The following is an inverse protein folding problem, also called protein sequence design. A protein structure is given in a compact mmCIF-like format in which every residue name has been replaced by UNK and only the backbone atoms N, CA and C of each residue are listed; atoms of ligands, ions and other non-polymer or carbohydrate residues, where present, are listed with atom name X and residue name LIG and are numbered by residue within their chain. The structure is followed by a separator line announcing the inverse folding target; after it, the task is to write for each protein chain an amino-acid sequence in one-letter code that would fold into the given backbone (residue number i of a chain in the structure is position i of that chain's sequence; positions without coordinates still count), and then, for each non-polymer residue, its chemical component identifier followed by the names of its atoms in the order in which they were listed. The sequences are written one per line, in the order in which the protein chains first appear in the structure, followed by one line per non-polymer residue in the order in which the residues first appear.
data_IF_109879952270
#
_entry.id   IF_109879952270
#
_cell.length_a   1.000
_cell.length_b   1.000
_cell.length_c   1.000
_cell.angle_alpha   90.00
_cell.angle_beta   90.00
_cell.angle_gamma   90.00
#
_symmetry.space_group_name_H-M   'P 1'
#
loop_
_entity.id
_entity.type
_entity.pdbx_description
1 polymer ?
#
# COMPACT_ATOMS: atom_id res chain seq x y z
N UNK A 1 -0.36 -14.08 -18.68
CA UNK A 1 0.87 -13.82 -18.95
C UNK A 1 1.10 -12.21 -18.51
N UNK A 2 0.10 -11.44 -19.72
CA UNK A 2 -0.43 -10.33 -19.14
C UNK A 2 -0.35 -9.92 -17.56
N UNK A 3 -1.45 -10.35 -16.77
CA UNK A 3 -1.18 -10.10 -15.24
C UNK A 3 -0.32 -9.89 -14.64
N UNK A 4 0.64 -10.72 -14.90
CA UNK A 4 1.47 -10.63 -13.76
C UNK A 4 2.61 -9.66 -14.49
N UNK A 5 2.39 -9.57 -15.78
CA UNK A 5 3.47 -8.70 -16.00
C UNK A 5 3.16 -7.00 -15.52
N UNK A 6 1.71 -7.02 -15.65
CA UNK A 6 0.69 -5.61 -14.99
C UNK A 6 1.30 -5.42 -13.45
N UNK A 7 0.87 -6.54 -12.94
CA UNK A 7 1.25 -6.30 -11.58
C UNK A 7 3.35 -5.62 -10.94
N UNK A 8 3.83 -6.80 -12.20
CA UNK A 8 5.02 -6.45 -11.47
C UNK A 8 5.10 -4.70 -11.65
N UNK A 9 4.95 -4.59 -12.76
CA UNK A 9 5.31 -3.20 -13.54
C UNK A 9 4.32 -2.29 -12.17
N UNK A 10 3.29 -2.52 -11.73
CA UNK A 10 2.30 -1.44 -10.49
C UNK A 10 3.20 -1.76 -9.55
N UNK A 11 3.90 -2.76 -9.04
CA UNK A 11 4.74 -2.83 -7.89
C UNK A 11 5.98 -1.72 -8.04
N UNK A 12 6.45 -2.04 -9.18
CA UNK A 12 7.87 -1.51 -9.43
C UNK A 12 7.57 0.36 -10.00
N UNK A 13 6.26 0.41 -9.85
CA UNK A 13 6.18 1.87 -10.57
C UNK A 13 5.59 2.48 -8.70
N UNK A 14 4.91 1.55 -7.89
CA UNK A 14 4.67 2.27 -6.86
C UNK A 14 6.43 2.66 -6.11
N UNK A 15 6.83 1.64 -6.24
CA UNK A 15 8.06 1.95 -5.48
C UNK A 15 8.84 3.04 -5.72
N UNK A 16 8.76 2.86 -7.03
CA UNK A 16 9.52 4.32 -7.66
C UNK A 16 8.88 5.52 -7.27
N UNK A 17 7.82 5.56 -7.63
CA UNK A 17 6.98 7.16 -7.50
C UNK A 17 7.10 7.33 -5.74
N UNK A 18 7.45 6.50 -4.67
CA UNK A 18 7.58 6.35 -3.48
C UNK A 18 8.82 6.56 -3.22
N UNK A 19 10.04 6.09 -4.06
CA UNK A 19 11.39 6.52 -3.85
C UNK A 19 11.82 7.99 -3.93
N UNK A 20 11.15 8.43 -5.42
CA UNK A 20 11.10 9.61 -5.72
C UNK A 20 10.74 10.62 -4.93
N UNK A 21 9.16 10.38 -4.48
CA UNK A 21 9.10 11.29 -3.25
C UNK A 21 9.95 11.26 -2.31
N UNK A 22 10.25 10.27 -1.36
CA UNK A 22 11.05 10.56 -0.16
C UNK A 22 12.38 11.26 -0.41
N UNK A 23 12.44 11.35 -1.86
CA UNK A 23 14.05 11.90 -2.04
C UNK A 23 13.61 13.62 -2.37
N UNK A 24 12.53 13.94 -3.07
CA UNK A 24 11.93 15.04 -2.96
C UNK A 24 11.59 15.89 -1.47
N UNK A 25 11.03 15.25 -0.59
CA UNK A 25 11.05 15.17 0.35
C UNK A 25 12.56 15.67 1.54
N UNK A 26 13.25 14.58 0.94
CA UNK A 26 14.89 14.57 1.65
C UNK A 26 14.47 14.01 2.77
N UNK A 27 13.48 12.95 3.00
CA UNK A 27 13.12 11.98 3.69
C UNK A 27 14.54 11.31 4.42
N UNK A 28 15.24 10.64 5.72
CA UNK A 28 16.31 10.09 5.84
C UNK A 28 15.84 8.75 5.62
N UNK A 29 16.72 7.61 5.30
CA UNK A 29 16.29 5.92 5.64
C UNK A 29 15.96 5.72 7.00
N UNK A 30 15.34 4.62 7.15
CA UNK A 30 14.80 4.20 8.03
C UNK A 30 16.06 3.31 8.66
N UNK A 31 15.55 2.69 9.95
CA UNK A 31 16.85 1.91 10.60
C UNK A 31 16.65 0.71 9.90
N UNK A 32 15.75 0.48 9.03
CA UNK A 32 15.66 -1.21 8.47
C UNK A 32 15.05 -1.11 7.29
N UNK A 33 16.10 -2.02 6.87
CA UNK A 33 15.39 -1.98 4.96
C UNK A 33 13.61 -2.38 4.98
N UNK A 34 13.41 -3.24 5.74
CA UNK A 34 11.77 -3.18 5.29
C UNK A 34 10.91 -2.10 5.32
N UNK A 35 11.30 -1.19 6.36
CA UNK A 35 10.63 0.13 6.70
C UNK A 35 10.82 0.95 5.58
N UNK A 36 12.32 1.13 5.23
CA UNK A 36 12.51 1.95 3.89
C UNK A 36 11.58 0.93 2.47
N UNK A 37 11.51 -0.10 2.41
CA UNK A 37 10.51 -0.64 1.32
C UNK A 37 9.10 -0.30 1.64
N UNK A 38 8.59 -0.13 2.61
CA UNK A 38 7.53 -0.14 3.42
C UNK A 38 7.03 1.35 2.82
N UNK A 39 8.05 2.56 3.23
CA UNK A 39 7.79 4.29 3.34
C UNK A 39 7.81 4.09 1.63
N UNK A 40 8.41 3.76 0.94
CA UNK A 40 8.42 4.01 -0.17
C UNK A 40 7.12 3.28 -1.00
N UNK A 41 6.64 1.90 -0.89
CA UNK A 41 5.99 1.56 -1.32
C UNK A 41 4.24 2.34 -0.92
N UNK A 42 4.23 2.58 0.53
CA UNK A 42 2.92 3.46 0.66
C UNK A 42 2.97 4.66 -0.30
N UNK A 43 4.20 5.67 0.07
CA UNK A 43 4.21 6.51 -0.74
C UNK A 43 3.80 6.85 -2.23
N UNK A 44 4.34 6.00 -2.68
CA UNK A 44 4.18 5.71 -4.19
C UNK A 44 3.02 5.32 -4.37
N UNK A 45 2.20 3.92 -3.49
CA UNK A 45 0.62 3.51 -3.69
C UNK A 45 -0.16 5.02 -3.74
N UNK A 46 -0.53 5.80 -2.30
CA UNK A 46 -1.20 6.88 -2.68
C UNK A 46 -0.84 7.89 -3.91
N UNK A 47 0.47 8.30 -4.11
CA UNK A 47 0.90 8.80 -5.18
C UNK A 47 0.21 8.13 -6.54
N UNK A 48 -0.16 7.39 -6.72
CA UNK A 48 -0.43 6.68 -8.11
C UNK A 48 -2.20 6.85 -7.87
N UNK A 49 -2.75 6.67 -6.65
CA UNK A 49 -4.56 6.61 -6.31
C UNK A 49 -4.15 7.92 -7.14
N UNK A 50 -3.69 9.15 -6.75
CA UNK A 50 -3.54 10.78 -7.12
C UNK A 50 -3.55 11.21 -8.32
N UNK A 51 -2.68 10.03 -8.95
CA UNK A 51 -2.50 10.62 -10.67
C UNK A 51 -3.75 10.12 -11.21
N UNK A 52 -4.31 8.45 -10.82
CA UNK A 52 -5.05 8.17 -11.72
C UNK A 52 -6.45 8.80 -11.19
N UNK A 53 -7.00 9.14 -10.47
CA UNK A 53 -7.82 10.19 -9.70
C UNK A 53 -8.08 11.39 -10.73
N UNK A 54 -7.25 12.33 -10.77
CA UNK A 54 -6.95 13.73 -11.36
C UNK A 54 -7.23 13.31 -13.14
N UNK A 55 -6.66 12.50 -14.06
CA UNK A 55 -6.93 11.53 -15.00
C UNK A 55 -7.98 11.31 -15.22
N UNK A 56 -8.65 10.26 -14.19
CA UNK A 56 -10.05 9.54 -14.09
C UNK A 56 -11.30 10.75 -14.20
N UNK A 57 -10.97 11.41 -13.75
CA UNK A 57 -12.51 12.49 -13.34
C UNK A 57 -12.58 13.50 -14.93
N UNK A 58 -11.05 13.37 -15.55
CA UNK A 58 -10.89 14.44 -17.00
C UNK A 58 -11.34 13.19 -18.24
N UNK A 59 -11.81 12.13 -17.74
CA UNK A 59 -12.14 11.08 -18.88
C UNK A 59 -10.86 10.82 -19.81
N UNK A 60 -9.90 10.96 -18.83
CA UNK A 60 -8.30 9.83 -19.25
C UNK A 60 -8.11 8.57 -18.80
N UNK A 61 -9.11 7.56 -19.04
CA UNK A 61 -8.75 6.23 -18.51
C UNK A 61 -8.69 5.34 -19.88
N UNK A 62 -8.43 5.73 -20.84
CA UNK A 62 -7.83 4.84 -21.80
C UNK A 62 -6.39 4.19 -21.17
N UNK A 63 -6.26 2.55 -21.78
CA UNK A 63 -5.19 1.93 -21.30
C UNK A 63 -3.35 2.48 -21.58
N UNK A 64 -3.42 3.46 -22.42
CA UNK A 64 -2.09 4.09 -22.88
C UNK A 64 -2.28 5.17 -22.17
N UNK A 65 -2.81 5.75 -21.46
CA UNK A 65 -2.97 7.01 -20.53
C UNK A 65 -2.11 5.98 -19.10
N UNK A 66 -3.01 4.76 -18.89
CA UNK A 66 -2.91 4.23 -17.93
C UNK A 66 -1.28 3.58 -17.49
N UNK A 67 -1.27 3.33 -18.74
CA UNK A 67 0.57 2.62 -19.25
C UNK A 67 1.50 4.44 -18.83
N UNK A 68 0.74 5.27 -19.66
CA UNK A 68 1.31 6.69 -19.06
C UNK A 68 1.92 6.90 -17.62
N UNK A 69 0.51 6.79 -16.96
CA UNK A 69 1.33 7.15 -15.72
C UNK A 69 1.58 6.39 -14.89
N UNK A 70 1.76 4.99 -15.18
CA UNK A 70 2.43 3.97 -14.83
C UNK A 70 4.22 4.29 -15.45
N UNK A 71 4.84 4.57 -16.14
CA UNK A 71 5.99 4.44 -16.83
C UNK A 71 7.30 5.56 -15.76
N UNK A 72 6.45 7.05 -15.48
CA UNK A 72 7.59 7.56 -15.00
C UNK A 72 8.01 6.86 -12.94
N UNK A 73 7.12 6.24 -12.78
CA UNK A 73 7.43 5.48 -11.36
C UNK A 73 8.37 4.21 -11.68
N UNK A 74 8.30 3.72 -12.87
CA UNK A 74 9.29 2.74 -13.55
C UNK A 74 10.52 3.07 -13.52
N UNK A 75 10.91 4.50 -14.27
CA UNK A 75 11.64 5.02 -14.29
C UNK A 75 12.29 5.50 -13.31
N UNK A 76 11.33 6.33 -12.50
CA UNK A 76 11.92 6.51 -11.17
C UNK A 76 12.81 5.82 -10.48
N UNK A 77 11.90 4.35 -10.16
CA UNK A 77 13.00 3.25 -10.11
C UNK A 77 14.16 2.87 -10.56
N UNK A 78 14.45 2.75 -11.71
CA UNK A 78 15.66 2.31 -12.41
C UNK A 78 16.52 3.48 -11.68
N UNK A 79 16.66 4.45 -11.88
CA UNK A 79 17.61 5.77 -11.28
C UNK A 79 17.46 5.89 -10.02
N UNK A 80 16.83 5.26 -8.95
CA UNK A 80 16.76 5.81 -7.56
C UNK A 80 17.22 4.55 -7.02
N UNK A 81 17.33 3.32 -7.62
CA UNK A 81 17.54 1.63 -6.58
C UNK A 81 18.74 1.52 -6.18
N UNK A 82 19.45 2.24 -6.32
CA UNK A 82 20.47 2.61 -5.49
C UNK A 82 20.49 3.10 -3.99
N UNK A 83 19.26 3.87 -4.24
CA UNK A 83 19.16 4.16 -2.46
C UNK A 83 18.13 3.09 -1.63
N UNK A 84 17.41 2.38 -2.28
CA UNK A 84 16.99 0.84 -2.03
C UNK A 84 18.66 0.17 -1.03
N UNK A 85 17.90 -0.30 0.44
CA UNK A 85 18.85 -0.89 1.32
C UNK A 85 19.11 -2.22 0.57
N UNK A 86 19.68 -3.03 0.73
CA UNK A 86 20.08 -4.71 -0.26
C UNK A 86 19.17 -5.63 1.21
N UNK A 87 18.36 -6.23 1.04
CA UNK A 87 17.66 -7.58 1.87
C UNK A 87 18.94 -7.96 2.60
N UNK A 88 19.03 -8.23 3.91
CA UNK A 88 20.07 -9.10 4.56
C UNK A 88 19.37 -9.96 5.55
N UNK A 89 19.62 -11.22 5.17
CA UNK A 89 18.91 -12.58 6.09
C UNK A 89 20.10 -13.07 6.56
N UNK A 90 21.32 -12.37 7.35
CA UNK A 90 22.10 -13.26 7.72
C UNK A 90 21.79 -14.16 8.77
N UNK A 91 22.03 -14.71 9.43
CA UNK A 91 22.16 -16.05 10.90
C UNK A 91 20.47 -15.84 11.31
N UNK A 92 19.93 -16.57 10.73
CA UNK A 92 18.66 -17.10 10.78
C UNK A 92 18.61 -18.14 11.93
N UNK A 93 18.33 -18.27 12.85
CA UNK A 93 18.42 -19.30 13.96
C UNK A 93 16.75 -20.45 14.01
N UNK A 94 16.97 -21.30 14.51
CA UNK A 94 16.25 -22.41 14.21
C UNK A 94 14.18 -21.75 14.77
N UNK A 95 14.19 -20.79 15.50
CA UNK A 95 13.54 -20.07 15.75
C UNK A 95 12.56 -19.46 14.60
N UNK A 96 13.79 -18.30 14.07
CA UNK A 96 13.51 -17.79 12.75
C UNK A 96 12.82 -18.11 11.57
N UNK A 97 13.55 -19.37 11.07
CA UNK A 97 12.68 -20.43 10.80
C UNK A 97 11.79 -20.94 10.94
N UNK A 98 11.30 -21.23 11.87
CA UNK A 98 10.33 -21.61 12.04
C UNK A 98 9.32 -20.90 12.05
N UNK A 99 9.82 -19.90 12.63
CA UNK A 99 8.42 -18.36 12.31
C UNK A 99 8.19 -18.27 10.88
N UNK A 100 9.14 -18.49 9.61
CA UNK A 100 9.02 -17.71 8.59
C UNK A 100 8.40 -18.88 7.97
N UNK A 101 8.77 -20.02 8.45
CA UNK A 101 7.87 -21.19 7.46
C UNK A 101 6.07 -21.01 7.82
N UNK A 102 5.48 -20.78 9.07
CA UNK A 102 4.43 -20.60 9.34
C UNK A 102 3.95 -19.27 8.49
N UNK A 103 5.01 -18.25 8.57
CA UNK A 103 5.02 -16.81 7.96
C UNK A 103 4.42 -17.71 6.06
N UNK A 104 5.17 -18.32 5.59
CA UNK A 104 5.52 -19.23 4.31
C UNK A 104 3.94 -19.55 4.53
N UNK A 105 3.48 -20.47 4.89
CA UNK A 105 2.11 -21.06 4.77
C UNK A 105 0.52 -20.31 4.47
N UNK A 106 0.97 -19.14 5.61
CA UNK A 106 -0.01 -18.43 5.93
C UNK A 106 0.12 -17.70 4.27
N UNK A 107 1.16 -16.77 3.85
CA UNK A 107 0.76 -16.36 2.99
C UNK A 107 0.80 -17.14 1.67
N UNK A 108 1.04 -18.17 1.61
CA UNK A 108 0.63 -19.04 0.77
C UNK A 108 -1.14 -19.59 0.50
N UNK A 109 -1.31 -19.63 1.58
CA UNK A 109 -2.85 -19.69 1.47
C UNK A 109 -3.66 -18.62 1.09
N UNK A 110 -2.97 -17.19 1.74
CA UNK A 110 -3.71 -15.59 1.04
C UNK A 110 -3.54 -15.79 -0.37
N UNK A 111 -2.29 -16.56 -0.84
CA UNK A 111 -1.98 -16.34 -2.83
C UNK A 111 -3.18 -17.35 -3.41
N UNK A 112 -3.25 -18.27 -2.67
CA UNK A 112 -4.40 -19.73 -3.36
C UNK A 112 -5.72 -18.55 -2.95
N UNK A 113 -6.11 -17.86 -1.69
CA UNK A 113 -7.26 -17.10 -1.81
C UNK A 113 -7.49 -15.79 -3.13
N UNK A 114 -6.39 -15.37 -3.22
CA UNK A 114 -6.36 -14.35 -3.93
C UNK A 114 -6.47 -14.83 -5.87
N UNK A 115 -6.21 -16.11 -5.92
CA UNK A 115 -5.90 -16.62 -6.88
C UNK A 115 -7.39 -17.53 -7.39
N UNK A 116 -8.19 -17.46 -6.31
CA UNK A 116 -10.32 -17.69 -6.26
C UNK A 116 -10.36 -16.91 -6.99
N UNK A 117 -12.14 -17.14 -7.14
CA UNK A 117 -13.16 -16.01 -7.79
C UNK A 117 -13.31 -15.30 -6.71
N UNK A 118 -13.10 -13.80 -6.38
CA UNK A 118 -13.86 -13.04 -5.18
C UNK A 118 -15.05 -13.46 -4.76
N UNK A 119 -15.77 -13.76 -3.90
CA UNK A 119 -16.80 -14.37 -3.20
C UNK A 119 -17.44 -13.63 -2.36
N UNK A 120 -16.56 -12.43 -1.53
CA UNK A 120 -16.99 -11.47 -0.69
C UNK A 120 -18.21 -10.22 -1.18
N UNK A 121 -19.22 -10.12 -0.52
CA UNK A 121 -20.29 -9.08 -0.95
C UNK A 121 -19.76 -7.96 -0.94
N UNK A 122 -18.64 -7.28 -0.21
CA UNK A 122 -18.47 -6.08 -0.02
C UNK A 122 -17.30 -5.37 -1.46
N UNK A 123 -16.56 -6.71 -1.11
CA UNK A 123 -15.54 -6.74 -2.44
C UNK A 123 -16.44 -6.59 -3.76
N UNK A 124 -17.24 -7.45 -4.08
CA UNK A 124 -18.39 -7.50 -5.35
C UNK A 124 -19.49 -5.93 -5.70
N UNK A 125 -19.77 -5.48 -4.29
CA UNK A 125 -20.59 -4.26 -4.25
C UNK A 125 -19.95 -3.63 -4.97
N UNK A 126 -19.08 -3.09 -4.49
CA UNK A 126 -18.26 -1.51 -5.11
C UNK A 126 -16.64 -1.57 -4.78
N UNK A 127 -16.13 -2.29 -4.07
CA UNK A 127 -14.22 -2.31 -4.42
C UNK A 127 -13.89 -2.58 -5.57
N UNK A 128 -14.39 -3.72 -6.08
CA UNK A 128 -14.47 -4.36 -7.80
C UNK A 128 -15.35 -3.34 -8.71
N UNK A 129 -16.07 -3.43 -8.10
CA UNK A 129 -17.55 -2.97 -9.10
C UNK A 129 -17.35 -1.26 -9.56
N UNK A 130 -16.86 -0.83 -8.71
CA UNK A 130 -16.50 1.00 -9.13
C UNK A 130 -15.52 1.04 -9.88
N UNK A 131 -14.17 0.51 -9.59
CA UNK A 131 -12.88 0.04 -10.97
C UNK A 131 -13.54 -0.07 -12.38
N UNK A 132 -14.53 -1.02 -12.38
CA UNK A 132 -14.65 -1.91 -13.40
C UNK A 132 -15.68 -0.82 -14.03
N UNK A 133 -16.75 -0.07 -13.71
CA UNK A 133 -17.40 0.63 -13.96
C UNK A 133 -16.48 2.13 -14.59
N UNK A 134 -15.66 2.57 -13.86
CA UNK A 134 -14.96 3.43 -14.57
C UNK A 134 -14.48 3.42 -15.48
N UNK A 135 -13.93 1.78 -15.54
CA UNK A 135 -13.23 1.62 -17.00
C UNK A 135 -13.92 1.66 -18.11
N UNK A 136 -15.10 0.66 -17.89
CA UNK A 136 -16.05 1.04 -18.79
C UNK A 136 -16.62 2.16 -19.20
N UNK A 137 -16.74 3.13 -18.52
CA UNK A 137 -17.36 4.73 -18.86
C UNK A 137 -16.14 5.43 -19.55
N UNK A 138 -15.28 5.24 -19.31
CA UNK A 138 -13.70 6.20 -19.38
C UNK A 138 -13.77 7.17 -18.33
N UNK A 139 -14.66 7.45 -17.44
CA UNK A 139 -14.09 8.77 -16.36
C UNK A 139 -14.56 7.80 -15.31
N UNK A 140 -14.25 8.71 -14.11
CA UNK A 140 -14.92 8.69 -12.67
C UNK A 140 -15.79 9.46 -12.62
N UNK A 141 -17.12 8.85 -12.04
CA UNK A 141 -18.36 9.70 -12.42
C UNK A 141 -18.68 9.44 -10.51
N UNK A 142 -19.48 10.14 -10.04
CA UNK A 142 -20.18 10.12 -9.21
C UNK A 142 -21.49 8.99 -9.34
N UNK A 143 -21.47 7.74 -8.58
CA UNK A 143 -22.23 6.51 -8.40
C UNK A 143 -23.16 6.53 -6.96
N UNK A 144 -24.86 6.86 -7.53
CA UNK A 144 -24.92 6.84 -6.26
C UNK A 144 -25.70 5.93 -5.70
N UNK A 145 -24.86 5.27 -4.84
CA UNK A 145 -25.24 3.76 -4.09
C UNK A 145 -25.63 4.46 -2.80
N UNK A 146 -26.78 4.06 -2.18
CA UNK A 146 -27.40 3.91 -0.61
C UNK A 146 -25.91 3.73 0.48
N UNK A 147 -25.87 4.49 1.41
CA UNK A 147 -24.66 4.85 2.48
C UNK A 147 -23.12 4.84 1.35
N UNK A 148 -22.92 4.52 0.00
CA UNK A 148 -21.53 4.26 0.05
C UNK A 148 -21.33 5.24 -0.74
N UNK A 149 -22.03 5.97 -1.97
CA UNK A 149 -21.78 6.24 -3.35
C UNK A 149 -20.82 7.59 -2.91
N UNK A 150 -20.84 8.21 -1.85
CA UNK A 150 -19.71 9.32 -1.85
C UNK A 150 -18.14 8.47 -0.99
N UNK A 151 -17.80 8.05 -0.87
CA UNK A 151 -17.18 7.14 -0.19
C UNK A 151 -15.38 7.58 -0.71
N UNK A 152 -14.46 8.02 -0.35
CA UNK A 152 -13.18 8.36 -0.74
C UNK A 152 -12.29 7.03 -1.40
N UNK A 153 -12.07 7.07 -2.60
CA UNK A 153 -11.62 6.14 -3.70
C UNK A 153 -10.14 5.94 -4.06
N UNK A 154 -8.88 6.83 -3.40
CA UNK A 154 -7.38 6.76 -3.57
C UNK A 154 -7.09 5.58 -3.96
N UNK A 155 -7.21 4.70 -3.08
CA UNK A 155 -6.80 2.98 -3.26
C UNK A 155 -7.40 2.47 -4.15
N UNK A 156 -8.65 2.68 -4.85
CA UNK A 156 -9.64 1.73 -5.97
C UNK A 156 -9.23 2.28 -6.99
N UNK A 157 -8.41 3.42 -7.13
CA UNK A 157 -7.15 4.14 -8.38
C UNK A 157 -6.25 3.18 -8.31
N UNK A 158 -6.08 2.60 -8.02
CA UNK A 158 -4.74 1.23 -7.78
C UNK A 158 -5.27 0.27 -8.67
N UNK A 159 -6.40 -0.51 -8.25
CA UNK A 159 -7.36 -1.19 -8.50
C UNK A 159 -7.62 -1.21 -9.89
N UNK A 160 -8.19 -0.24 -10.34
CA UNK A 160 -8.39 0.55 -11.79
C UNK A 160 -7.10 0.09 -12.21
N UNK A 161 -5.98 0.87 -12.08
CA UNK A 161 -4.67 0.25 -13.13
C UNK A 161 -4.14 -0.74 -13.18
N UNK A 162 -4.24 -1.78 -12.43
CA UNK A 162 -4.81 -3.02 -12.19
C UNK A 162 -5.33 -4.23 -13.16
N UNK A 163 -6.69 -3.83 -12.62
CA UNK A 163 -8.04 -4.34 -13.79
C UNK A 163 -8.06 -3.73 -14.76
N UNK A 164 -8.14 -2.66 -15.02
CA UNK A 164 -8.08 -1.92 -16.56
C UNK A 164 -6.42 -2.30 -17.35
N UNK A 165 -5.50 -2.56 -16.94
CA UNK A 165 -4.07 -2.74 -17.59
C UNK A 165 -4.23 -4.55 -17.41
N UNK A 166 -4.43 -5.41 -16.45
CA UNK A 166 -3.76 -6.76 -16.56
C UNK A 166 -4.73 -7.45 -16.01
N UNK A 167 -6.34 -6.87 -15.73
CA UNK A 167 -7.67 -7.94 -15.64
C UNK A 167 -8.03 -8.16 -14.26
N UNK A 168 -8.76 -8.57 -14.13
CA UNK A 168 -9.48 -9.42 -12.81
C UNK A 168 -8.13 -10.19 -11.83
N UNK A 169 -7.42 -11.30 -12.77
CA UNK A 169 -6.53 -11.76 -11.78
C UNK A 169 -5.33 -10.65 -11.61
N UNK A 170 -5.27 -9.87 -12.16
CA UNK A 170 -4.23 -8.61 -11.74
C UNK A 170 -4.47 -8.01 -10.53
N UNK A 171 -5.96 -7.75 -10.65
CA UNK A 171 -6.70 -6.67 -9.29
C UNK A 171 -6.38 -7.54 -8.08
N UNK A 172 -6.67 -8.90 -8.04
CA UNK A 172 -7.16 -10.16 -6.80
C UNK A 172 -5.20 -9.94 -6.28
N UNK A 173 -4.53 -10.38 -7.38
CA UNK A 173 -2.97 -10.27 -6.77
C UNK A 173 -2.63 -9.23 -6.19
N UNK A 174 -3.09 -7.89 -6.89
CA UNK A 174 -2.79 -6.77 -6.47
C UNK A 174 -3.00 -6.52 -5.23
N UNK A 175 -4.52 -6.68 -5.18
CA UNK A 175 -5.12 -6.51 -3.41
C UNK A 175 -3.85 -8.00 -2.68
N UNK A 176 -4.06 -8.68 -2.92
CA UNK A 176 -2.75 -9.79 -2.28
C UNK A 176 -1.31 -8.77 -2.01
N UNK A 177 -1.06 -8.75 -2.86
CA UNK A 177 0.55 -7.42 -2.81
C UNK A 177 0.31 -6.58 -2.04
N UNK A 178 -0.39 -5.75 -2.21
CA UNK A 178 -0.63 -4.53 -0.38
C UNK A 178 -0.78 -5.25 0.61
N UNK A 179 -1.25 -6.27 0.43
CA UNK A 179 -0.65 -6.70 2.01
C UNK A 179 1.13 -7.54 2.40
N UNK A 180 1.18 -8.06 1.59
CA UNK A 180 2.97 -7.93 2.04
C UNK A 180 3.48 -7.12 1.66
N UNK A 181 3.24 -5.74 1.03
CA UNK A 181 3.95 -4.62 1.33
C UNK A 181 3.32 -4.28 3.12
N UNK A 182 2.62 -4.26 3.23
CA UNK A 182 2.14 -4.10 5.14
C UNK A 182 3.12 -4.91 6.59
N UNK A 183 2.64 -6.07 5.90
CA UNK A 183 3.75 -7.04 6.55
C UNK A 183 5.42 -6.51 6.70
N UNK A 184 5.61 -6.16 5.37
CA UNK A 184 7.42 -5.99 5.57
C UNK A 184 7.47 -4.79 6.00
N UNK A 185 6.42 -3.91 5.76
CA UNK A 185 6.71 -2.35 6.72
C UNK A 185 6.28 -2.80 7.97
N UNK A 186 5.61 -3.41 8.69
CA UNK A 186 5.13 -4.21 9.84
C UNK A 186 6.69 -5.01 10.41
N UNK A 187 7.54 -5.36 9.40
CA UNK A 187 8.43 -6.11 10.05
C UNK A 187 9.49 -4.99 10.44
N UNK A 188 9.46 -4.14 9.27
CA UNK A 188 10.72 -3.35 9.35
C UNK A 188 10.66 -2.57 10.72
N UNK A 189 9.10 -2.02 10.94
CA UNK A 189 9.32 -1.06 11.85
C UNK A 189 9.46 -1.98 13.17
N UNK A 190 9.11 -2.99 13.38
CA UNK A 190 9.07 -3.80 14.25
C UNK A 190 10.32 -4.49 14.70
N UNK A 191 11.87 -4.44 14.14
CA UNK A 191 13.01 -4.59 14.10
C UNK A 191 13.34 -2.99 14.53
N UNK A 192 13.13 -2.21 14.87
CA UNK A 192 13.48 -0.78 15.97
C UNK A 192 13.70 -1.74 17.33
N UNK A 193 12.64 -1.64 17.54
CA UNK A 193 12.47 -2.56 19.13
C UNK A 193 12.72 -3.63 19.72
N UNK A 194 12.55 -4.87 18.52
CA UNK A 194 12.16 -6.30 19.18
C UNK A 194 13.43 -7.05 18.12
N UNK A 195 13.67 -8.07 18.39
CA UNK A 195 14.62 -9.47 17.80
C UNK A 195 13.93 -9.61 16.65
N UNK A 196 14.64 -10.38 15.50
CA UNK A 196 13.99 -10.61 14.58
C UNK A 196 12.70 -11.71 14.50
N UNK A 197 12.72 -12.54 15.66
CA UNK A 197 12.10 -13.43 15.73
C UNK A 197 10.68 -13.10 16.93
N UNK A 198 11.03 -11.95 17.04
CA UNK A 198 9.88 -11.24 18.30
C UNK A 198 9.27 -10.38 16.86
N UNK A 199 10.13 -9.85 16.02
CA UNK A 199 9.61 -9.08 15.19
C UNK A 199 8.76 -9.97 13.85
N UNK A 200 9.10 -10.95 13.48
CA UNK A 200 8.50 -12.33 12.93
C UNK A 200 7.02 -12.69 13.18
N UNK A 201 7.40 -12.91 14.53
CA UNK A 201 6.20 -13.63 15.57
C UNK A 201 5.04 -12.17 15.62
N UNK A 202 5.42 -10.64 15.38
CA UNK A 202 4.64 -9.54 15.62
C UNK A 202 3.63 -9.86 14.10
N UNK A 203 4.57 -10.18 12.83
CA UNK A 203 4.17 -10.30 11.63
C UNK A 203 3.11 -11.73 11.54
N UNK A 204 3.54 -12.35 12.49
CA UNK A 204 2.48 -13.79 11.73
C UNK A 204 1.60 -13.85 12.65
N UNK A 205 1.36 -13.06 13.94
CA UNK A 205 0.58 -12.74 14.81
C UNK A 205 -0.76 -11.47 13.98
N UNK A 206 -0.06 -10.81 13.44
CA UNK A 206 -0.86 -9.57 12.36
C UNK A 206 -1.53 -10.16 11.62
N UNK A 207 -0.83 -11.22 10.52
CA UNK A 207 -1.34 -12.30 9.48
C UNK A 207 -2.29 -13.14 9.74
N UNK A 208 -2.32 -13.67 10.76
CA UNK A 208 -3.05 -14.57 11.72
C UNK A 208 -4.54 -14.09 12.13
N UNK A 209 -4.64 -12.72 12.35
CA UNK A 209 -5.92 -12.06 12.94
C UNK A 209 -6.54 -12.20 12.14
N UNK A 210 -8.07 -12.69 12.26
CA UNK A 210 -9.07 -13.00 11.72
C UNK A 210 -9.69 -11.65 10.78
N UNK A 211 -9.71 -9.89 11.29
CA UNK A 211 -10.14 -9.27 10.00
C UNK A 211 -9.11 -9.34 9.50
N UNK A 212 -7.44 -9.60 9.66
CA UNK A 212 -6.43 -9.45 8.22
C UNK A 212 -6.64 -10.53 7.60
N UNK A 213 -7.19 -11.70 7.52
CA UNK A 213 -7.02 -13.00 6.82
C UNK A 213 -8.30 -12.63 5.86
N UNK A 214 -9.63 -12.49 6.83
CA UNK A 214 -10.76 -11.48 5.58
C UNK A 214 -10.10 -10.67 4.86
N UNK A 215 -9.49 -9.16 5.38
CA UNK A 215 -9.11 -8.56 4.43
C UNK A 215 -8.73 -8.78 3.31
N UNK A 216 -7.22 -9.38 3.48
CA UNK A 216 -5.85 -9.94 2.73
C UNK A 216 -6.56 -10.57 1.43
N UNK A 217 -7.20 -11.59 1.54
CA UNK A 217 -7.67 -12.25 0.33
C UNK A 217 -9.10 -11.62 -0.63
N UNK A 218 -9.73 -10.23 0.39
CA UNK A 218 -10.34 -9.59 -0.37
C UNK A 218 -10.61 -8.39 -0.95
N UNK A 219 -11.20 -7.81 -1.60
CA UNK A 219 -11.11 -6.52 -2.38
C UNK A 219 -11.04 -4.92 -0.64
N UNK A 220 -11.42 -5.37 0.49
CA UNK A 220 -11.30 -4.69 1.64
C UNK A 220 -10.33 -3.46 1.45
N UNK A 221 -10.57 -2.18 2.26
CA UNK A 221 -9.26 -1.32 2.67
C UNK A 221 -8.34 -1.33 3.41
N UNK A 222 -9.30 -2.28 4.61
CA UNK A 222 -8.52 -1.86 5.97
C UNK A 222 -6.94 -2.37 6.14
N UNK A 223 -6.71 -3.74 5.48
CA UNK A 223 -5.26 -3.89 5.39
C UNK A 223 -4.26 -3.20 5.10
N UNK A 224 -4.59 -2.64 3.91
CA UNK A 224 -4.09 -2.17 2.63
C UNK A 224 -4.01 -0.73 2.68
N UNK A 225 -4.40 -0.40 3.58
CA UNK A 225 -4.61 1.43 4.27
C UNK A 225 -3.56 1.42 5.62
N UNK A 226 -3.56 0.31 6.46
CA UNK A 226 -2.70 0.63 8.08
C UNK A 226 -1.70 0.60 7.17
N UNK A 227 -1.05 -0.12 6.41
CA UNK A 227 0.37 0.88 6.02
C UNK A 227 0.72 2.29 6.16
N UNK A 228 -0.38 3.06 5.84
CA UNK A 228 -0.01 4.34 5.61
C UNK A 228 -0.14 5.04 7.35
N UNK A 229 -1.45 4.07 7.81
CA UNK A 229 -1.22 4.32 9.01
C UNK A 229 0.28 4.12 9.99
N UNK A 230 0.28 2.71 9.77
CA UNK A 230 1.79 2.78 10.51
C UNK A 230 3.03 3.47 10.37
N UNK A 231 3.34 3.80 8.89
CA UNK A 231 4.32 4.76 8.26
C UNK A 231 4.05 6.27 8.75
N UNK A 232 3.16 6.79 8.85
CA UNK A 232 2.25 7.91 9.60
C UNK A 232 2.34 7.82 11.39
N UNK A 233 2.49 6.91 11.87
CA UNK A 233 2.55 6.75 13.23
C UNK A 233 4.29 7.16 13.92
N UNK A 234 4.36 5.97 12.87
CA UNK A 234 6.49 6.17 12.99
C UNK A 234 6.73 7.38 12.92
N UNK A 235 6.61 8.13 11.44
CA UNK A 235 7.20 9.15 10.99
C UNK A 235 7.05 10.37 11.88
N UNK A 236 5.31 10.79 12.17
CA UNK A 236 5.25 11.61 13.04
C UNK A 236 5.92 11.18 14.19
N UNK A 237 6.21 10.24 15.14
CA UNK A 237 6.79 10.20 16.33
C UNK A 237 8.26 10.48 16.31
N UNK A 238 9.24 9.60 15.47
CA UNK A 238 10.52 10.27 15.10
C UNK A 238 10.32 11.70 14.43
N UNK A 239 9.57 12.59 13.71
CA UNK A 239 9.69 13.51 13.15
C UNK A 239 10.35 14.72 14.32
N UNK A 240 8.86 14.82 15.22
CA UNK A 240 9.09 15.50 16.18
C UNK A 240 10.50 14.91 17.54
N UNK A 241 10.28 14.33 17.54
CA UNK A 241 11.95 13.68 18.27
C UNK A 241 13.09 14.10 17.86
N UNK A 242 13.26 13.96 16.37
CA UNK A 242 15.03 14.93 15.59
C UNK A 242 14.34 15.82 15.12
N UNK A 243 13.05 16.52 15.44
CA UNK A 243 12.37 17.74 14.70
C UNK A 243 12.74 17.94 13.04
N UNK A 244 12.54 16.71 12.49
CA UNK A 244 12.47 16.84 11.12
C UNK A 244 11.53 16.92 10.28
N UNK A 245 11.51 17.79 9.71
CA UNK A 245 10.37 18.23 8.63
C UNK A 245 9.87 17.59 7.44
N UNK A 246 10.85 16.56 7.20
CA UNK A 246 10.57 16.15 5.89
C UNK A 246 9.57 14.65 6.90
N UNK A 247 9.87 14.07 7.70
CA UNK A 247 9.35 12.89 8.62
C UNK A 247 8.08 13.58 9.02
N UNK A 248 7.66 14.72 9.45
CA UNK A 248 6.51 15.45 9.54
C UNK A 248 5.35 15.26 8.26
N UNK A 249 6.67 16.06 6.94
CA UNK A 249 5.72 16.48 5.86
C UNK A 249 5.39 14.85 5.40
N UNK A 250 5.93 13.68 5.27
CA UNK A 250 5.51 12.43 5.42
C UNK A 250 4.42 11.57 5.80
N UNK A 251 4.23 12.20 7.24
CA UNK A 251 3.16 11.75 8.23
C UNK A 251 1.77 12.28 7.88
N UNK A 252 1.91 13.84 7.04
CA UNK A 252 0.77 14.52 7.02
C UNK A 252 0.49 14.25 5.53
N UNK A 253 1.51 13.51 4.56
CA UNK A 253 1.17 12.63 3.10
C UNK A 253 0.02 11.03 3.56
N UNK A 254 0.67 10.43 4.57
CA UNK A 254 0.17 9.25 4.78
C UNK A 254 -1.04 9.20 5.40
N UNK A 255 -1.71 9.91 6.54
CA UNK A 255 -2.86 10.96 7.17
C UNK A 255 -3.50 11.27 5.95
N UNK A 256 -3.20 11.98 5.37
CA UNK A 256 -4.08 12.38 3.75
C UNK A 256 -4.80 11.53 2.65
N UNK A 257 -3.34 10.38 2.35
CA UNK A 257 -3.73 8.61 1.93
C UNK A 257 -4.68 8.29 2.64
N UNK A 258 -4.90 7.98 3.63
CA UNK A 258 -5.33 7.02 4.51
C UNK A 258 -7.20 7.36 4.44
N UNK A 259 -7.40 9.20 4.89
CA UNK A 259 -8.57 10.30 4.73
C UNK A 259 -8.38 9.87 3.27
N UNK A 260 -8.08 10.11 2.13
CA UNK A 260 -8.52 9.79 1.09
C UNK A 260 -8.96 8.29 0.21
N UNK A 261 -8.49 7.64 0.99
CA UNK A 261 -8.88 5.82 1.05
C UNK A 261 -10.37 5.29 1.77
N UNK A 262 -10.47 6.02 3.07
CA UNK A 262 -11.59 5.85 4.29
C UNK A 262 -11.61 7.19 5.17
N UNK A 263 -12.87 7.65 5.11
CA UNK A 263 -13.25 8.54 6.54
C UNK A 263 -12.44 8.36 7.77
N UNK A 264 -12.12 6.73 7.92
CA UNK A 264 -11.69 6.53 9.22
C UNK A 264 -10.41 6.95 9.38
N UNK A 265 -9.55 7.16 8.22
CA UNK A 265 -8.00 7.93 8.07
C UNK A 265 -8.43 9.68 8.61
N UNK A 266 -9.34 10.23 9.04
CA UNK A 266 -9.32 11.38 9.73
C UNK A 266 -9.11 10.80 10.97
N UNK A 267 -9.65 10.08 11.68
CA UNK A 267 -8.68 9.64 13.14
C UNK A 267 -7.00 9.66 12.94
N UNK A 268 -6.92 9.04 11.74
CA UNK A 268 -5.08 8.75 11.76
C UNK A 268 -4.18 10.48 12.06
N UNK A 269 -4.94 11.44 11.09
CA UNK A 269 -4.95 12.47 10.50
C UNK A 269 -5.48 13.60 11.56
N UNK A 270 -6.30 13.02 13.00
CA UNK A 270 -6.56 13.53 13.56
C UNK A 270 -5.32 13.73 14.81
N UNK A 271 -4.69 12.11 15.32
CA UNK A 271 -3.76 11.89 15.98
C UNK A 271 -2.83 12.31 15.78
N UNK A 272 -2.14 12.23 14.20
CA UNK A 272 -0.95 13.42 13.94
C UNK A 272 -0.86 14.66 13.96
N UNK A 273 -1.93 15.33 13.93
CA UNK A 273 -2.02 16.79 14.22
C UNK A 273 -2.30 16.69 15.26
N UNK A 274 -2.39 16.21 16.36
CA UNK A 274 -2.61 16.40 17.82
C UNK A 274 -1.29 16.57 18.19
N UNK A 275 -0.24 15.36 17.49
CA UNK A 275 1.00 15.29 17.96
C UNK A 275 2.15 16.47 17.54
N UNK A 276 1.57 16.78 16.56
CA UNK A 276 2.07 18.48 15.99
C UNK A 276 1.99 19.65 16.74
N UNK A 277 0.31 19.85 17.26
CA UNK A 277 0.43 20.95 18.06
C UNK A 277 0.41 20.82 19.28
N UNK A 278 1.09 20.06 20.41
CA UNK A 278 1.71 19.19 21.52
C UNK A 278 3.29 19.67 21.85
N UNK A 279 4.13 19.63 20.50
CA UNK A 279 5.51 20.20 20.89
C UNK A 279 5.65 21.30 20.73
#
# INVERSE_FOLDING_TARGET
MISFLVLMILMLSSLGYGLLGLRIISCPHAPSWGEDYGRAFALGMGTLGWLVFWFGISGFLQSWILWGILSPGVLSLWFLRKNLRRFSFKDIGNISWMLLMFLMVTVFLDLLEALAPPADADTLAYHFALPKQFLKNGVIEFVPIAVDGAIPLLTHMTYLLALGLGGETSLTLWSFTTQIFMMLALYGVGRRWLSREWSLALVLVFETTPAVIYGGGSGHMEVRTAIFMLIGAVAIAEGTKKKSTSLVILAGMMAGFFMGSKYFGLFAATGIGSVILLQ
#
